data_IF_100255153487
#
_entry.id   IF_100255153487
#
_cell.length_a   1.000
_cell.length_b   1.000
_cell.length_c   1.000
_cell.angle_alpha   90.00
_cell.angle_beta   90.00
_cell.angle_gamma   90.00
#
_symmetry.space_group_name_H-M   'P 1'
#
loop_
_entity.id
_entity.type
_entity.pdbx_description
1 polymer ?
#
# COMPACT_ATOMS: atom_id res chain seq x y z
N UNK A 1 3.17 -17.14 -67.32
CA UNK A 1 3.44 -17.26 -66.02
C UNK A 1 2.17 -17.08 -64.74
N UNK A 2 1.28 -16.89 -65.45
CA UNK A 2 0.09 -16.25 -65.59
C UNK A 2 -0.67 -17.00 -64.46
N UNK A 3 -0.76 -18.48 -64.30
CA UNK A 3 -1.59 -19.21 -63.04
C UNK A 3 -1.36 -19.32 -61.84
N UNK A 4 0.05 -18.97 -61.44
CA UNK A 4 0.32 -18.30 -60.08
C UNK A 4 0.49 -17.19 -59.39
N UNK A 5 0.13 -16.20 -60.23
CA UNK A 5 -0.64 -15.00 -59.89
C UNK A 5 -2.32 -14.68 -59.65
N UNK A 6 -2.78 -15.80 -59.99
CA UNK A 6 -4.04 -16.33 -59.85
C UNK A 6 -4.48 -16.37 -58.97
N UNK A 7 -3.66 -17.56 -58.34
CA UNK A 7 -4.05 -18.73 -56.82
C UNK A 7 -3.45 -17.30 -56.43
N UNK A 8 -2.91 -16.71 -55.74
CA UNK A 8 -2.52 -16.09 -55.01
C UNK A 8 -3.39 -14.80 -54.49
N UNK A 9 -3.72 -14.07 -55.93
CA UNK A 9 -4.78 -13.38 -55.92
C UNK A 9 -5.94 -14.20 -54.88
N UNK A 10 -6.40 -15.26 -55.72
CA UNK A 10 -7.95 -15.88 -55.20
C UNK A 10 -7.28 -16.37 -53.37
N UNK A 11 -6.18 -16.57 -52.72
CA UNK A 11 -5.92 -16.92 -51.48
C UNK A 11 -5.72 -15.42 -50.50
N UNK A 12 -5.18 -14.42 -51.16
CA UNK A 12 -5.61 -12.87 -51.02
C UNK A 12 -6.82 -12.39 -50.61
N UNK A 13 -7.79 -12.98 -51.52
CA UNK A 13 -9.29 -12.34 -51.50
C UNK A 13 -10.16 -13.70 -50.68
N UNK A 14 -9.57 -15.02 -50.31
CA UNK A 14 -9.98 -15.84 -49.11
C UNK A 14 -9.90 -15.12 -47.79
N UNK A 15 -8.63 -14.77 -47.85
CA UNK A 15 -8.30 -14.28 -46.17
C UNK A 15 -8.61 -12.88 -45.94
N UNK A 16 -8.58 -12.23 -47.16
CA UNK A 16 -9.75 -11.03 -46.85
C UNK A 16 -11.17 -10.70 -46.39
N UNK A 17 -10.93 -11.73 -47.33
CA UNK A 17 -13.32 -12.25 -46.96
C UNK A 17 -13.33 -12.97 -45.35
N UNK A 18 -12.31 -13.77 -45.36
CA UNK A 18 -12.17 -14.39 -44.49
C UNK A 18 -12.03 -13.47 -42.64
N UNK A 19 -11.04 -12.55 -42.92
CA UNK A 19 -11.00 -11.27 -42.12
C UNK A 19 -12.15 -10.45 -41.79
N UNK A 20 -12.80 -9.84 -42.99
CA UNK A 20 -13.99 -9.35 -42.81
C UNK A 20 -14.87 -10.11 -42.46
N UNK A 21 -15.46 -11.57 -42.43
CA UNK A 21 -16.73 -12.07 -41.50
C UNK A 21 -16.40 -12.46 -39.93
N UNK A 22 -14.91 -12.59 -39.95
CA UNK A 22 -14.48 -12.79 -38.88
C UNK A 22 -14.40 -11.20 -37.89
N UNK A 23 -14.25 -10.34 -38.44
CA UNK A 23 -14.84 -8.74 -37.76
C UNK A 23 -16.19 -8.49 -38.00
N UNK A 24 -16.67 -8.90 -38.86
CA UNK A 24 -18.79 -8.57 -38.34
C UNK A 24 -19.29 -9.58 -37.42
N UNK A 25 -18.62 -10.77 -37.12
CA UNK A 25 -18.81 -11.21 -36.02
C UNK A 25 -18.28 -11.01 -34.94
N UNK A 26 -19.27 -10.89 -33.94
CA UNK A 26 -18.38 -10.81 -32.58
C UNK A 26 -18.04 -11.89 -31.99
N UNK A 27 -17.01 -12.85 -32.89
CA UNK A 27 -16.52 -13.85 -32.47
C UNK A 27 -15.39 -14.11 -32.10
N UNK A 28 -14.57 -13.28 -32.10
CA UNK A 28 -13.09 -12.94 -32.03
C UNK A 28 -13.23 -12.43 -30.71
N UNK A 29 -14.17 -11.31 -30.40
CA UNK A 29 -14.40 -10.59 -29.15
C UNK A 29 -14.95 -11.35 -28.14
N UNK A 30 -15.84 -12.44 -28.23
CA UNK A 30 -16.10 -13.83 -27.28
C UNK A 30 -15.09 -14.36 -26.86
N UNK A 31 -14.16 -15.12 -28.13
CA UNK A 31 -13.00 -15.38 -27.83
C UNK A 31 -12.40 -14.99 -26.48
N UNK A 32 -11.44 -13.55 -26.67
CA UNK A 32 -10.93 -12.93 -26.55
C UNK A 32 -11.37 -12.79 -25.24
N UNK A 33 -12.97 -12.59 -24.70
CA UNK A 33 -13.27 -12.52 -23.63
C UNK A 33 -13.17 -13.07 -22.44
N UNK A 34 -13.82 -14.60 -23.21
CA UNK A 34 -13.35 -15.85 -22.20
C UNK A 34 -11.65 -16.53 -22.07
N UNK A 35 -10.98 -15.88 -22.58
CA UNK A 35 -9.50 -15.90 -22.80
C UNK A 35 -9.09 -15.42 -21.44
N UNK A 36 -9.50 -13.70 -21.61
CA UNK A 36 -9.20 -13.28 -20.06
C UNK A 36 -9.60 -12.93 -18.46
N UNK A 37 -11.02 -13.17 -19.01
CA UNK A 37 -11.71 -13.77 -17.36
C UNK A 37 -11.37 -14.70 -17.29
N UNK A 38 -10.47 -15.99 -17.89
CA UNK A 38 -10.11 -17.11 -17.42
C UNK A 38 -8.68 -17.03 -16.68
N UNK A 39 -7.97 -16.04 -16.91
CA UNK A 39 -6.45 -15.43 -16.49
C UNK A 39 -7.15 -14.92 -15.19
N UNK A 40 -7.71 -13.59 -15.36
CA UNK A 40 -8.47 -12.55 -14.39
C UNK A 40 -9.31 -13.66 -13.08
N UNK A 41 -9.99 -14.70 -13.26
CA UNK A 41 -10.74 -15.56 -12.77
C UNK A 41 -9.83 -16.10 -11.59
N UNK A 42 -8.46 -17.05 -12.68
CA UNK A 42 -7.22 -17.77 -11.46
C UNK A 42 -6.89 -16.90 -10.47
N UNK A 43 -6.34 -15.28 -11.41
CA UNK A 43 -5.27 -15.02 -10.08
C UNK A 43 -6.35 -14.12 -8.98
N UNK A 44 -7.68 -14.15 -9.50
CA UNK A 44 -8.88 -13.72 -8.33
C UNK A 44 -8.96 -14.67 -7.24
N UNK A 45 -8.37 -15.70 -7.16
CA UNK A 45 -8.80 -17.32 -6.70
C UNK A 45 -7.19 -16.86 -5.87
N UNK A 46 -6.56 -16.86 -6.08
CA UNK A 46 -5.08 -16.17 -5.65
C UNK A 46 -4.77 -15.05 -4.57
N UNK A 47 -5.60 -14.05 -5.02
CA UNK A 47 -5.95 -13.06 -4.46
C UNK A 47 -7.41 -13.09 -2.93
N UNK A 48 -8.38 -13.85 -3.14
CA UNK A 48 -8.69 -14.47 -2.21
C UNK A 48 -8.04 -15.04 -1.03
N UNK A 49 -7.68 -16.21 -1.99
CA UNK A 49 -6.14 -16.90 -0.58
C UNK A 49 -5.10 -16.36 0.16
N UNK A 50 -4.92 -15.09 -0.42
CA UNK A 50 -3.77 -13.85 -0.12
C UNK A 50 -5.07 -13.28 0.96
N UNK A 51 -5.94 -12.69 1.16
CA UNK A 51 -6.79 -12.37 1.80
C UNK A 51 -6.97 -13.46 3.52
N UNK A 52 -7.90 -14.16 2.97
CA UNK A 52 -7.73 -15.62 4.13
C UNK A 52 -6.73 -16.17 4.82
N UNK A 53 -5.46 -15.92 4.03
CA UNK A 53 -4.28 -16.25 4.68
C UNK A 53 -3.89 -15.38 5.25
N UNK A 54 -3.95 -14.16 5.08
CA UNK A 54 -3.24 -12.61 5.80
C UNK A 54 -4.37 -12.59 7.25
N UNK A 55 -5.64 -13.13 6.53
CA UNK A 55 -6.40 -12.74 8.10
C UNK A 55 -6.14 -13.77 9.19
N UNK A 56 -5.95 -14.89 8.62
CA UNK A 56 -5.66 -16.53 9.73
C UNK A 56 -4.56 -16.03 10.33
N UNK A 57 -3.08 -15.42 9.86
CA UNK A 57 -2.36 -15.52 10.33
C UNK A 57 -2.30 -13.88 11.39
N UNK A 58 -2.60 -13.02 11.12
CA UNK A 58 -3.02 -11.59 11.77
C UNK A 58 -3.67 -12.24 13.06
N UNK A 59 -4.91 -13.25 12.85
CA UNK A 59 -5.85 -13.68 13.62
C UNK A 59 -4.93 -14.22 14.86
N UNK A 60 -3.60 -15.53 14.61
CA UNK A 60 -2.46 -16.02 14.97
C UNK A 60 -1.57 -15.25 16.28
N UNK A 61 -1.59 -13.92 15.29
CA UNK A 61 -0.56 -13.28 16.57
C UNK A 61 -1.43 -12.51 17.50
N UNK A 62 -2.55 -12.33 16.90
CA UNK A 62 -3.11 -10.88 18.27
C UNK A 62 -3.73 -12.50 18.97
N UNK A 63 -3.89 -13.99 18.74
CA UNK A 63 -3.84 -14.75 20.08
C UNK A 63 -2.71 -14.83 20.34
N UNK A 64 -1.33 -15.06 20.26
CA UNK A 64 -0.24 -15.24 20.70
C UNK A 64 -0.20 -13.62 21.62
N UNK A 65 -0.60 -12.60 21.55
CA UNK A 65 -0.65 -11.34 22.36
C UNK A 65 -1.59 -11.37 23.54
N UNK A 66 -2.71 -12.66 23.35
CA UNK A 66 -3.10 -13.03 24.65
C UNK A 66 -4.79 -11.83 24.34
N UNK A 67 -4.95 -11.56 23.21
CA UNK A 67 -5.58 -10.72 22.94
C UNK A 67 -7.43 -11.34 22.93
N UNK A 68 -8.35 -11.25 23.18
CA UNK A 68 -9.54 -11.27 23.25
C UNK A 68 -10.18 -11.23 21.54
N UNK A 69 -11.12 -12.26 21.37
CA UNK A 69 -11.80 -12.79 20.27
C UNK A 69 -11.17 -11.50 18.72
N UNK A 70 -10.03 -11.98 18.41
CA UNK A 70 -8.79 -11.26 18.01
C UNK A 70 -9.99 -11.16 16.35
N UNK A 71 -10.46 -12.05 15.71
CA UNK A 71 -10.87 -12.32 14.52
C UNK A 71 -12.56 -11.15 14.56
N UNK A 72 -13.31 -11.29 15.73
CA UNK A 72 -14.20 -9.48 15.24
C UNK A 72 -13.53 -8.48 14.96
N UNK A 73 -12.29 -8.36 15.71
CA UNK A 73 -11.40 -7.04 16.21
C UNK A 73 -11.28 -6.72 14.40
N UNK A 74 -10.73 -7.83 13.65
CA UNK A 74 -9.99 -7.29 12.27
C UNK A 74 -11.71 -7.32 11.37
N UNK A 75 -12.71 -8.10 11.43
CA UNK A 75 -13.73 -8.34 10.41
C UNK A 75 -14.13 -6.99 10.59
N UNK A 76 -14.70 -6.64 12.39
CA UNK A 76 -15.13 -5.39 12.20
C UNK A 76 -14.56 -3.66 11.78
N UNK A 77 -13.17 -4.01 11.93
CA UNK A 77 -12.27 -2.60 11.64
C UNK A 77 -12.09 -2.52 9.78
N UNK A 78 -11.95 -3.97 9.51
CA UNK A 78 -11.73 -4.14 7.54
C UNK A 78 -13.30 -3.44 6.69
N UNK A 79 -14.34 -4.04 7.61
CA UNK A 79 -15.67 -3.52 7.58
C UNK A 79 -15.98 -2.09 7.72
N UNK A 80 -15.99 -1.31 8.59
CA UNK A 80 -15.88 -0.10 8.98
C UNK A 80 -14.71 1.49 8.67
N UNK A 81 -13.55 0.79 8.62
CA UNK A 81 -12.40 1.32 8.57
C UNK A 81 -11.78 2.11 7.02
N UNK A 82 -13.05 2.91 5.99
CA UNK A 82 -12.54 3.44 4.90
C UNK A 82 -12.31 5.00 5.12
N UNK A 83 -11.01 5.24 4.23
CA UNK A 83 -11.21 6.35 3.48
C UNK A 83 -11.57 6.84 2.13
N UNK A 84 -12.29 8.19 2.61
CA UNK A 84 -12.24 8.85 1.21
C UNK A 84 -11.87 10.26 0.60
N UNK A 85 -11.04 9.82 -0.42
CA UNK A 85 -10.47 10.67 -0.69
C UNK A 85 -10.68 12.01 -1.36
N UNK A 86 -9.82 13.28 -1.33
CA UNK A 86 -10.88 14.42 -2.05
C UNK A 86 -10.42 14.43 -3.40
N UNK A 87 -11.87 15.05 -3.69
CA UNK A 87 -11.66 15.04 -5.35
C UNK A 87 -10.86 15.86 -6.20
N UNK A 88 -9.60 15.27 -7.32
CA UNK A 88 -8.85 16.24 -7.61
C UNK A 88 -9.15 17.40 -8.16
N UNK A 89 -9.80 17.87 -8.26
CA UNK A 89 -10.77 19.59 -8.74
C UNK A 89 -10.68 20.98 -8.61
N UNK A 90 -9.86 20.73 -7.22
CA UNK A 90 -9.36 22.08 -6.64
C UNK A 90 -7.80 22.33 -6.88
N UNK A 91 -7.55 23.78 -7.70
CA UNK A 91 -5.90 24.55 -7.46
C UNK A 91 -5.36 24.63 -6.12
N UNK A 92 -5.99 24.41 -5.15
CA UNK A 92 -5.16 25.58 -3.99
C UNK A 92 -6.02 24.54 -2.99
N UNK A 93 -5.08 24.13 -1.86
CA UNK A 93 -4.74 23.33 -1.20
C UNK A 93 -4.92 21.99 -0.79
N UNK A 94 -4.94 21.14 -1.92
CA UNK A 94 -5.42 19.58 -2.12
C UNK A 94 -4.24 19.06 -0.85
N UNK A 95 -3.59 19.22 -0.66
CA UNK A 95 -2.08 19.05 -0.04
C UNK A 95 -2.43 19.00 1.22
N UNK A 96 -2.97 20.27 2.18
CA UNK A 96 -3.49 20.17 3.42
C UNK A 96 -4.90 19.53 4.08
N UNK A 97 -5.60 19.21 2.96
CA UNK A 97 -6.82 18.32 3.29
C UNK A 97 -6.15 17.08 3.37
N UNK A 98 -5.40 16.39 2.57
CA UNK A 98 -4.51 15.29 2.10
C UNK A 98 -4.15 15.23 3.59
N UNK A 99 -2.91 16.11 4.23
CA UNK A 99 -2.46 16.04 5.51
C UNK A 99 -3.33 15.91 6.55
N UNK A 100 -4.69 16.76 6.87
CA UNK A 100 -5.82 16.93 7.77
C UNK A 100 -6.37 15.31 7.40
N UNK A 101 -6.85 14.77 6.12
CA UNK A 101 -7.41 13.04 6.02
C UNK A 101 -6.61 12.22 6.35
N UNK A 102 -5.28 12.04 6.32
CA UNK A 102 -4.57 11.19 6.78
C UNK A 102 -4.38 10.84 8.14
N UNK A 103 -3.92 12.45 9.07
CA UNK A 103 -3.84 12.63 10.30
C UNK A 103 -5.54 12.00 10.95
N UNK A 104 -6.71 12.59 10.28
CA UNK A 104 -7.73 12.17 10.96
C UNK A 104 -7.83 10.65 10.83
N UNK A 105 -7.38 9.76 9.95
CA UNK A 105 -7.45 8.74 9.94
C UNK A 105 -6.63 7.97 10.37
N UNK A 106 -5.64 8.44 10.99
CA UNK A 106 -4.24 7.94 12.14
C UNK A 106 -5.13 7.62 13.09
N UNK A 107 -5.54 8.78 13.44
CA UNK A 107 -5.76 9.03 15.24
C UNK A 107 -7.59 8.06 15.65
N UNK A 108 -7.91 8.51 14.14
CA UNK A 108 -9.10 7.38 14.55
C UNK A 108 -8.69 5.63 14.68
N UNK A 109 -8.07 5.07 13.71
CA UNK A 109 -7.37 3.89 13.72
C UNK A 109 -6.69 4.16 15.24
N UNK A 110 -5.84 4.64 15.35
CA UNK A 110 -5.20 3.92 17.00
C UNK A 110 -5.90 4.75 17.93
N UNK A 111 -7.26 5.95 18.41
CA UNK A 111 -8.57 5.24 18.83
C UNK A 111 -9.10 4.12 18.48
N UNK A 112 -9.27 3.32 18.25
CA UNK A 112 -10.12 2.47 17.81
C UNK A 112 -9.39 1.16 18.25
N UNK A 113 -8.17 1.02 18.11
CA UNK A 113 -7.28 0.05 18.76
C UNK A 113 -7.43 0.22 20.38
N UNK A 114 -6.78 1.27 21.01
CA UNK A 114 -7.05 1.84 22.30
C UNK A 114 -8.37 1.38 22.89
N UNK A 115 -9.52 1.56 22.36
CA UNK A 115 -10.59 1.27 22.39
C UNK A 115 -10.85 -0.16 23.32
N UNK A 116 -10.35 -1.09 21.95
CA UNK A 116 -10.57 -2.14 21.41
C UNK A 116 -9.68 -3.10 22.68
N UNK A 117 -8.24 -2.42 22.70
CA UNK A 117 -7.66 -3.46 23.65
C UNK A 117 -6.57 -2.22 24.29
N UNK A 118 -7.08 -1.91 25.45
CA UNK A 118 -6.15 -1.10 26.27
C UNK A 118 -4.88 -1.77 27.38
N UNK A 119 -4.94 -3.04 27.00
CA UNK A 119 -4.37 -3.51 28.06
C UNK A 119 -2.62 -4.15 27.74
N UNK A 120 -2.56 -3.33 26.52
CA UNK A 120 -0.71 -3.38 25.42
C UNK A 120 -0.24 -2.67 25.70
N UNK A 121 1.24 -3.06 25.16
CA UNK A 121 2.48 -2.05 24.67
C UNK A 121 2.17 -0.92 24.23
N UNK A 122 3.26 0.41 23.93
CA UNK A 122 3.07 0.80 23.13
C UNK A 122 3.27 0.68 21.60
N UNK A 123 4.33 -0.55 21.71
CA UNK A 123 5.16 -0.93 20.30
C UNK A 123 3.78 -2.12 20.23
N UNK A 124 3.37 -2.98 20.82
CA UNK A 124 2.49 -3.73 20.39
C UNK A 124 1.34 -2.97 19.77
N UNK A 125 0.76 -2.05 20.32
CA UNK A 125 -0.97 -1.30 19.53
C UNK A 125 0.06 -0.71 18.51
N UNK A 126 1.06 -0.40 17.82
CA UNK A 126 1.25 -0.29 16.48
C UNK A 126 1.63 -1.29 15.81
N UNK A 127 1.90 -2.24 16.55
CA UNK A 127 1.47 -3.72 15.42
C UNK A 127 0.45 -4.18 14.99
N UNK A 128 -0.40 -3.87 16.13
CA UNK A 128 -1.71 -4.24 15.92
C UNK A 128 -2.49 -2.96 15.14
N UNK A 129 -2.68 -1.96 14.98
CA UNK A 129 -2.58 -1.04 13.98
C UNK A 129 -2.12 -1.42 12.65
N UNK A 130 -0.93 -1.47 12.76
CA UNK A 130 -0.46 -2.23 11.33
C UNK A 130 -1.05 -3.15 10.60
N UNK A 131 -0.89 -4.54 11.15
CA UNK A 131 -1.73 -5.75 10.96
C UNK A 131 -3.45 -5.55 10.40
N UNK A 132 -4.26 -5.05 11.13
CA UNK A 132 -5.00 -4.23 10.63
C UNK A 132 -5.55 -3.70 9.77
N UNK A 133 -4.47 -2.74 9.17
CA UNK A 133 -4.56 -1.80 7.88
C UNK A 133 -4.07 -3.19 7.13
N UNK A 134 -3.01 -3.86 7.17
CA UNK A 134 -2.95 -4.87 6.24
C UNK A 134 -4.01 -5.78 5.87
N UNK A 135 -4.79 -6.18 6.44
CA UNK A 135 -5.94 -6.56 6.49
C UNK A 135 -7.03 -5.96 5.35
N UNK A 136 -6.97 -4.67 6.18
CA UNK A 136 -8.16 -3.81 5.13
C UNK A 136 -7.58 -3.78 3.55
N UNK A 137 -6.89 -3.71 3.47
CA UNK A 137 -5.77 -3.29 2.06
C UNK A 137 -6.12 -4.51 1.06
N UNK A 138 -5.51 -5.67 2.02
CA UNK A 138 -6.11 -6.69 1.19
C UNK A 138 -7.40 -7.47 0.76
N UNK A 139 -8.30 -7.18 1.62
CA UNK A 139 -9.90 -7.17 1.32
C UNK A 139 -10.28 -5.71 0.69
N UNK A 140 -9.79 -5.26 0.51
CA UNK A 140 -9.96 -3.98 -0.54
C UNK A 140 -9.31 -4.41 -1.48
N UNK A 141 -8.42 -4.76 -1.73
CA UNK A 141 -8.22 -5.16 -3.39
C UNK A 141 -9.04 -5.84 -3.88
N UNK A 142 -9.18 -6.97 -2.72
CA UNK A 142 -10.30 -8.23 -3.59
C UNK A 142 -11.22 -7.76 -4.14
N UNK A 143 -12.09 -7.23 -3.02
CA UNK A 143 -13.18 -6.22 -3.28
C UNK A 143 -13.40 -5.24 -4.71
N UNK A 144 -12.77 -4.91 -4.81
CA UNK A 144 -12.26 -3.71 -6.08
C UNK A 144 -12.23 -4.64 -7.34
N UNK A 145 -11.17 -5.70 -7.68
CA UNK A 145 -10.70 -6.51 -8.40
C UNK A 145 -12.47 -7.84 -8.94
N UNK A 146 -13.03 -8.56 -7.79
CA UNK A 146 -13.63 -8.67 -7.79
C UNK A 146 -14.97 -8.02 -8.35
N UNK A 147 -15.67 -6.44 -7.66
CA UNK A 147 -16.14 -6.22 -8.38
C UNK A 147 -16.08 -5.86 -9.87
N UNK A 148 -15.02 -5.17 -10.65
CA UNK A 148 -14.78 -4.68 -11.79
C UNK A 148 -14.77 -6.13 -12.44
N UNK A 149 -13.88 -7.56 -12.23
CA UNK A 149 -14.52 -8.92 -12.63
C UNK A 149 -16.18 -9.14 -12.96
N UNK A 150 -16.71 -8.95 -11.96
CA UNK A 150 -18.07 -9.36 -11.95
C UNK A 150 -18.69 -8.63 -12.65
N UNK A 151 -18.66 -7.48 -13.19
CA UNK A 151 -18.59 -6.08 -13.78
C UNK A 151 -18.73 -6.71 -15.35
N UNK A 152 -17.64 -6.98 -15.82
CA UNK A 152 -17.47 -7.39 -16.94
C UNK A 152 -17.97 -8.78 -17.75
N UNK A 153 -18.19 -9.40 -16.50
CA UNK A 153 -18.88 -11.00 -16.72
C UNK A 153 -20.50 -10.40 -16.69
N UNK A 154 -21.15 -9.08 -16.66
CA UNK A 154 -22.30 -9.32 -16.69
C UNK A 154 -22.84 -8.64 -17.25
N UNK A 155 -21.77 -7.57 -18.06
CA UNK A 155 -22.20 -6.38 -19.22
C UNK A 155 -21.55 -7.44 -20.36
N UNK A 156 -20.97 -8.31 -20.00
CA UNK A 156 -19.65 -9.21 -21.76
C UNK A 156 -19.17 -8.05 -22.03
N UNK A 157 -18.22 -7.33 -21.07
CA UNK A 157 -17.73 -5.95 -21.66
C UNK A 157 -16.01 -6.52 -21.80
N UNK A 158 -15.49 -6.37 -23.07
CA UNK A 158 -14.83 -7.49 -23.21
C UNK A 158 -13.46 -6.46 -22.93
N UNK A 159 -13.27 -5.05 -23.20
CA UNK A 159 -12.51 -3.81 -23.11
C UNK A 159 -12.01 -3.72 -21.66
N UNK A 160 -12.85 -3.90 -20.82
CA UNK A 160 -12.79 -3.97 -19.24
C UNK A 160 -12.27 -5.07 -18.91
N UNK A 161 -12.47 -6.25 -19.57
CA UNK A 161 -12.04 -7.60 -19.20
C UNK A 161 -10.52 -7.90 -19.62
N UNK A 162 -10.62 -6.84 -20.32
CA UNK A 162 -9.07 -6.60 -21.32
C UNK A 162 -7.73 -5.78 -20.33
N UNK A 163 -8.21 -4.80 -20.42
CA UNK A 163 -8.07 -4.23 -19.15
C UNK A 163 -7.52 -4.56 -17.68
N UNK A 164 -8.64 -5.45 -17.28
CA UNK A 164 -7.89 -5.57 -15.74
C UNK A 164 -7.32 -7.14 -15.99
N UNK A 165 -7.13 -7.76 -17.13
CA UNK A 165 -6.48 -9.12 -17.44
C UNK A 165 -4.71 -8.25 -17.82
N UNK A 166 -4.73 -7.62 -18.01
CA UNK A 166 -3.10 -6.97 -18.09
C UNK A 166 -2.67 -6.00 -17.31
N UNK A 167 -3.80 -5.14 -15.99
CA UNK A 167 -3.29 -5.32 -14.91
C UNK A 167 -2.74 -5.96 -13.98
N UNK A 168 -3.98 -7.35 -13.68
CA UNK A 168 -3.95 -8.15 -12.71
C UNK A 168 -2.74 -8.48 -12.45
N UNK A 169 -1.24 -8.87 -13.33
CA UNK A 169 0.00 -9.65 -12.44
C UNK A 169 0.08 -8.70 -11.49
N UNK A 170 0.14 -6.85 -12.27
CA UNK A 170 1.13 -6.34 -11.18
C UNK A 170 0.17 -6.38 -9.81
N UNK A 171 -1.16 -5.88 -10.01
CA UNK A 171 -2.39 -6.39 -8.31
C UNK A 171 -1.75 -7.18 -7.54
N UNK A 172 -1.65 -8.72 -8.21
CA UNK A 172 -1.48 -10.03 -7.39
C UNK A 172 -0.25 -9.44 -7.00
N UNK A 173 0.91 -8.78 -7.82
CA UNK A 173 2.48 -8.74 -6.90
C UNK A 173 2.75 -7.68 -5.75
N UNK A 174 1.42 -7.07 -6.30
CA UNK A 174 1.25 -5.63 -4.57
C UNK A 174 0.65 -6.34 -3.80
N UNK A 175 -0.78 -7.28 -3.62
CA UNK A 175 -1.38 -7.89 -2.84
C UNK A 175 -0.44 -8.84 -2.29
N UNK A 176 0.68 -9.55 -2.70
CA UNK A 176 1.26 -10.42 -1.97
C UNK A 176 2.22 -9.74 -1.30
N UNK A 177 2.95 -8.72 -1.74
CA UNK A 177 3.93 -7.89 -0.75
C UNK A 177 3.08 -7.65 0.24
N UNK A 178 2.17 -7.24 0.38
CA UNK A 178 1.39 -6.75 1.64
C UNK A 178 0.87 -8.05 2.59
N UNK A 179 0.89 -9.43 1.66
CA UNK A 179 0.16 -10.18 2.37
C UNK A 179 1.50 -11.29 3.67
N UNK A 180 2.64 -11.02 2.36
CA UNK A 180 4.42 -11.22 3.19
C UNK A 180 4.65 -10.28 4.08
N UNK A 181 4.41 -8.89 4.08
CA UNK A 181 4.53 -8.05 5.61
C UNK A 181 3.39 -8.13 6.72
N UNK A 182 3.03 -8.81 6.57
CA UNK A 182 2.40 -9.30 8.30
C UNK A 182 2.59 -10.64 8.58
N UNK A 183 3.59 -11.18 7.77
CA UNK A 183 4.34 -11.67 8.67
C UNK A 183 5.98 -11.60 9.01
N UNK A 184 6.49 -10.51 8.87
CA UNK A 184 7.30 -8.92 9.11
C UNK A 184 7.07 -8.39 10.41
N UNK A 185 5.34 -7.62 10.12
CA UNK A 185 4.99 -7.12 11.29
C UNK A 185 4.77 -7.89 12.38
N UNK A 186 4.13 -9.02 12.09
CA UNK A 186 4.05 -10.00 13.32
C UNK A 186 4.89 -10.27 14.33
N UNK A 187 6.53 -10.50 13.95
CA UNK A 187 7.42 -10.69 14.41
C UNK A 187 8.07 -9.56 15.20
N UNK A 188 7.74 -8.03 14.40
CA UNK A 188 8.38 -6.79 14.38
C UNK A 188 9.70 -6.74 13.69
N UNK A 189 10.11 -7.12 12.97
CA UNK A 189 10.75 -6.93 11.88
C UNK A 189 11.07 -5.59 10.73
N UNK A 190 12.12 -5.41 11.17
CA UNK A 190 12.25 -3.79 10.67
C UNK A 190 12.18 -3.92 8.86
N UNK A 191 10.81 -2.86 8.45
CA UNK A 191 10.49 -2.81 6.93
C UNK A 191 10.80 -1.46 6.37
N UNK A 192 11.21 -1.43 5.22
CA UNK A 192 11.40 -0.55 4.12
C UNK A 192 13.33 -0.18 4.62
N UNK A 193 13.27 0.77 3.67
CA UNK A 193 14.96 1.84 3.91
C UNK A 193 15.36 1.94 6.09
N UNK A 194 16.55 1.42 5.95
CA UNK A 194 17.63 1.70 7.46
C UNK A 194 18.44 2.43 7.22
N UNK A 195 18.48 2.71 6.26
CA UNK A 195 19.90 4.14 5.87
C UNK A 195 19.12 5.47 6.71
N UNK A 196 18.58 6.01 6.90
CA UNK A 196 18.20 7.23 7.67
C UNK A 196 18.44 6.55 9.03
N UNK A 197 17.42 5.54 9.53
CA UNK A 197 17.61 4.97 11.10
C UNK A 197 19.25 4.91 11.22
N UNK A 198 19.82 4.12 10.85
CA UNK A 198 21.18 3.69 10.78
C UNK A 198 22.08 4.89 11.34
N UNK A 199 21.89 5.89 9.81
CA UNK A 199 22.89 7.09 9.76
C UNK A 199 22.29 8.19 11.55
N UNK A 200 21.08 7.93 11.91
CA UNK A 200 20.85 9.15 12.93
C UNK A 200 21.27 8.11 14.15
N UNK A 201 21.53 6.94 14.28
CA UNK A 201 22.13 5.85 15.28
C UNK A 201 23.81 6.00 15.33
N UNK A 202 24.42 6.14 14.32
CA UNK A 202 25.60 6.51 14.05
C UNK A 202 26.13 7.91 14.83
N UNK A 203 25.60 8.79 14.32
CA UNK A 203 25.32 9.93 15.08
C UNK A 203 24.40 10.22 16.33
N UNK A 204 24.31 9.52 17.20
CA UNK A 204 23.75 9.67 18.81
C UNK A 204 24.34 8.09 19.17
N UNK A 205 25.53 8.87 19.94
CA UNK A 205 26.49 7.70 21.10
C UNK A 205 25.31 7.22 22.20
N UNK A 206 24.30 8.95 22.71
CA UNK A 206 23.57 8.80 23.62
C UNK A 206 21.87 8.71 22.96
N UNK A 207 20.85 7.68 23.82
CA UNK A 207 19.97 7.88 23.35
C UNK A 207 18.71 7.95 23.96
N UNK A 208 19.36 8.54 25.11
CA UNK A 208 18.79 8.92 26.76
C UNK A 208 17.85 10.16 26.33
N UNK A 209 18.42 11.20 25.58
CA UNK A 209 17.73 12.41 25.40
C UNK A 209 16.61 13.00 24.46
N UNK A 210 16.07 11.53 24.21
CA UNK A 210 15.25 12.03 23.24
C UNK A 210 13.83 12.73 23.68
N UNK A 211 13.67 13.61 22.74
CA UNK A 211 12.23 14.47 23.11
C UNK A 211 11.48 14.66 22.19
N UNK A 212 10.44 14.46 22.23
CA UNK A 212 9.07 13.93 20.89
C UNK A 212 8.57 15.44 20.79
N UNK A 213 8.71 16.36 19.99
CA UNK A 213 9.00 17.23 18.72
C UNK A 213 7.10 17.52 18.04
N UNK A 214 6.80 16.22 17.18
CA UNK A 214 6.05 16.10 17.03
C UNK A 214 5.65 14.70 16.81
N UNK A 215 4.10 14.16 16.21
CA UNK A 215 3.69 13.05 16.47
C UNK A 215 4.52 11.93 16.21
N UNK A 216 5.55 11.26 17.15
CA UNK A 216 5.77 9.86 16.63
C UNK A 216 7.13 10.05 16.10
N UNK A 217 7.27 11.64 16.55
CA UNK A 217 8.96 11.93 16.13
C UNK A 217 9.69 12.30 16.85
N UNK A 218 11.31 11.91 16.69
CA UNK A 218 11.46 12.11 18.16
C UNK A 218 13.23 13.16 17.78
N UNK A 219 13.69 14.09 18.36
CA UNK A 219 14.45 15.01 18.49
C UNK A 219 15.83 14.36 19.43
N UNK A 220 17.34 14.53 18.93
CA UNK A 220 18.19 14.57 19.68
C UNK A 220 18.86 15.71 19.46
N UNK A 221 19.93 16.17 20.45
CA UNK A 221 20.59 17.10 20.16
C UNK A 221 21.72 16.04 20.53
N UNK A 222 23.20 16.18 19.89
CA UNK A 222 24.30 16.06 20.25
C UNK A 222 25.26 17.01 19.42
N UNK A 223 26.47 16.77 19.53
CA UNK A 223 27.92 16.90 19.13
C UNK A 223 28.77 16.61 18.81
N UNK A 224 29.06 17.20 17.18
CA UNK A 224 29.99 16.90 16.26
C UNK A 224 31.04 17.59 16.06
N UNK A 225 32.45 16.94 15.92
CA UNK A 225 33.97 17.77 15.55
C UNK A 225 33.39 19.57 16.63
N UNK A 226 32.70 19.39 17.66
CA UNK A 226 32.57 20.53 17.93
C UNK A 226 31.17 21.68 17.62
N UNK A 227 30.53 20.85 16.75
CA UNK A 227 29.42 21.40 15.53
C UNK A 227 28.04 21.01 16.54
N UNK A 228 27.22 21.66 16.76
CA UNK A 228 26.20 21.28 17.62
C UNK A 228 25.16 21.01 16.55
N UNK A 229 24.22 19.63 16.57
CA UNK A 229 23.44 18.82 15.73
C UNK A 229 22.21 18.54 16.20
N UNK A 230 21.38 19.16 15.52
CA UNK A 230 20.02 18.24 15.84
C UNK A 230 19.60 17.08 15.09
N UNK A 231 19.67 16.10 15.19
CA UNK A 231 18.89 14.83 14.59
C UNK A 231 17.26 14.14 14.99
N UNK A 232 16.51 14.58 13.69
CA UNK A 232 15.14 14.25 13.91
C UNK A 232 14.95 12.76 13.38
N UNK A 233 14.41 11.84 13.63
CA UNK A 233 14.05 10.85 12.95
C UNK A 233 12.56 9.75 14.12
N UNK A 234 12.05 9.15 12.62
CA UNK A 234 10.80 8.70 13.57
C UNK A 234 10.88 8.23 15.66
N UNK A 235 9.58 7.81 15.72
CA UNK A 235 9.82 7.22 16.72
C UNK A 235 10.21 5.79 16.91
N UNK A 236 10.69 4.73 17.25
CA UNK A 236 11.38 3.18 17.02
C UNK A 236 11.16 2.59 18.34
N UNK A 237 11.20 1.47 18.68
CA UNK A 237 10.97 0.23 17.69
C UNK A 237 9.98 0.27 16.52
N UNK A 238 9.00 0.58 16.84
CA UNK A 238 7.91 0.35 16.00
C UNK A 238 7.79 0.50 14.64
N UNK A 239 6.75 0.31 13.85
CA UNK A 239 6.57 0.95 12.42
C UNK A 239 5.70 2.05 12.46
N UNK A 240 6.80 2.99 12.98
CA UNK A 240 5.94 4.59 12.61
C UNK A 240 6.68 5.03 11.58
N UNK A 241 6.35 6.07 10.75
CA UNK A 241 6.56 6.92 9.82
C UNK A 241 7.21 8.42 10.61
N UNK A 242 6.18 8.86 11.19
CA UNK A 242 6.06 10.03 11.98
C UNK A 242 5.94 11.49 11.01
N UNK A 243 6.53 12.45 11.57
CA UNK A 243 5.78 14.14 10.72
C UNK A 243 6.76 14.58 10.85
N UNK A 244 8.09 14.28 9.97
CA UNK A 244 9.80 15.08 9.97
C UNK A 244 9.62 16.12 9.90
N UNK A 245 8.66 16.70 8.84
CA UNK A 245 8.40 17.97 8.60
C UNK A 245 7.70 19.02 9.27
N UNK A 246 6.73 18.43 9.80
CA UNK A 246 6.53 19.14 10.94
C UNK A 246 7.43 19.48 12.13
N UNK A 247 8.18 18.75 12.70
CA UNK A 247 9.08 18.49 13.60
C UNK A 247 10.25 19.54 13.07
N UNK A 248 10.71 19.45 12.33
CA UNK A 248 11.23 20.81 11.24
C UNK A 248 10.94 21.67 11.19
N UNK A 249 9.95 22.27 10.75
CA UNK A 249 9.32 23.68 11.39
C UNK A 249 9.67 24.03 12.94
N UNK A 250 8.95 22.89 13.68
CA UNK A 250 8.50 23.30 14.88
C UNK A 250 9.82 23.74 15.46
N UNK A 251 11.38 23.04 15.04
CA UNK A 251 12.60 23.12 15.85
C UNK A 251 13.52 24.54 15.23
N UNK A 252 12.92 24.90 13.90
CA UNK A 252 13.22 26.34 12.78
C UNK A 252 12.71 27.55 13.39
N UNK A 253 11.43 27.39 13.98
CA UNK A 253 10.83 28.24 14.36
C UNK A 253 11.22 28.23 15.98
N UNK A 254 11.74 27.30 16.84
CA UNK A 254 12.13 27.09 18.56
C UNK A 254 13.44 27.86 18.54
N UNK A 255 14.34 27.85 17.15
CA UNK A 255 15.54 28.29 17.01
C UNK A 255 15.57 29.92 16.36
N UNK A 256 14.19 30.52 15.99
CA UNK A 256 14.46 31.81 15.59
C UNK A 256 14.99 31.73 13.84
N UNK A 257 15.12 30.97 13.47
CA UNK A 257 16.11 30.42 11.77
C UNK A 257 17.33 30.27 12.54
N UNK A 258 18.09 30.11 13.47
CA UNK A 258 19.71 30.00 13.56
C UNK A 258 20.01 28.99 13.13
N UNK A 259 19.43 28.14 11.73
CA UNK A 259 19.84 26.83 11.54
C UNK A 259 21.28 27.20 10.31
N UNK A 260 22.18 26.33 10.90
CA UNK A 260 23.36 26.85 9.12
C UNK A 260 22.99 25.81 8.45
N UNK A 261 22.56 24.49 8.87
CA UNK A 261 22.61 23.39 7.46
C UNK A 261 21.40 22.89 7.89
N UNK A 262 20.55 22.35 6.82
CA UNK A 262 19.78 20.94 6.38
C UNK A 262 20.20 20.06 5.93
N UNK A 263 20.53 18.82 6.31
CA UNK A 263 20.95 17.57 6.26
C UNK A 263 19.89 16.65 5.55
N UNK A 264 19.09 16.27 4.88
CA UNK A 264 18.45 14.74 4.72
C UNK A 264 18.91 13.48 3.98
N UNK A 265 18.79 12.89 4.97
CA UNK A 265 19.06 11.28 4.58
C UNK A 265 18.14 10.18 4.24
N UNK A 266 18.36 10.09 3.05
CA UNK A 266 17.61 8.96 2.60
C UNK A 266 18.66 7.76 1.31
N UNK A 267 17.80 6.78 1.50
CA UNK A 267 18.29 5.58 0.51
C UNK A 267 17.78 5.80 -0.76
N UNK A 268 18.82 6.18 -1.55
CA UNK A 268 18.95 6.44 -3.80
C UNK A 268 18.28 4.90 -3.76
N UNK A 269 16.77 4.92 -4.00
CA UNK A 269 15.96 3.44 -4.72
C UNK A 269 17.23 3.29 -5.71
N UNK A 270 17.71 1.94 -6.20
CA UNK A 270 18.61 1.41 -7.04
C UNK A 270 16.91 1.52 -8.11
N UNK A 271 15.99 2.25 -8.84
CA UNK A 271 15.45 2.33 -10.19
C UNK A 271 15.58 1.03 -10.88
#
# INVERSE_FOLDING_TARGET
MDGVQDWTSMLIAILILSSFILNFTDIPQKIQFTRYSSVVRRKLIELIEFEEDGKRKSIKYLKDMNLPNPKTLIDDYVDNFFMIFPVEREPIDVIKRLKHLLRTRDEAVKRYVLDKVPNVSEVDRQKIEVLLELNSVLTYINKVVKHYYNLGVKFNDWIMMMQLALQINQIVRLAKAYRDAIDSFGVGAPIGDGAGALVARMLLNDTSGASEIAPETVLYETSLEGRKLYVIKAKGPGPTVGWPGEALEKLVDGLECKISRIITVDAALKL
#
